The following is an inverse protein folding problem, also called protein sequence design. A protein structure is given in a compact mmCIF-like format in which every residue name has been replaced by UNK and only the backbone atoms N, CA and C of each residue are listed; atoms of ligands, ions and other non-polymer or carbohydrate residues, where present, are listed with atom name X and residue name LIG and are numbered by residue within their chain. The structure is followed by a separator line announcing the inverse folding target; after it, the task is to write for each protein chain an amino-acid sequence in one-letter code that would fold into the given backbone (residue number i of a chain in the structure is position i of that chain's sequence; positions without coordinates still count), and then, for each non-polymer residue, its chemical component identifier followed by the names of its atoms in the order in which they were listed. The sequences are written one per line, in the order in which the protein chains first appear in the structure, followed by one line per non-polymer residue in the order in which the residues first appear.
data_IF_235019550579
#
_entry.id   IF_235019550579
#
_cell.length_a   1.000
_cell.length_b   1.000
_cell.length_c   1.000
_cell.angle_alpha   90.00
_cell.angle_beta   90.00
_cell.angle_gamma   90.00
#
_symmetry.space_group_name_H-M   'P 1'
#
loop_
_entity.id
_entity.type
_entity.pdbx_description
1 polymer ?
#
# COMPACT_ATOMS: atom_id res chain seq x y z
N UNK A 1 18.84 6.96 14.22
CA UNK A 1 18.14 5.90 13.47
C UNK A 1 18.48 6.09 11.68
N UNK A 2 18.58 4.36 11.11
CA UNK A 2 19.19 4.07 9.81
C UNK A 2 18.57 5.26 8.79
N UNK A 3 18.98 5.45 7.69
CA UNK A 3 18.86 6.49 6.78
C UNK A 3 17.95 5.08 6.00
N UNK A 4 18.16 4.10 5.70
CA UNK A 4 16.90 3.43 5.17
C UNK A 4 15.99 3.36 5.37
N UNK A 5 16.30 3.18 7.05
CA UNK A 5 14.56 2.51 7.64
C UNK A 5 13.72 4.33 7.60
N UNK A 6 14.37 5.42 7.65
CA UNK A 6 13.65 6.68 7.76
C UNK A 6 13.42 7.09 6.45
N UNK A 7 14.33 6.60 5.59
CA UNK A 7 13.64 6.78 3.72
C UNK A 7 12.21 5.97 3.75
N UNK A 8 12.23 4.24 4.28
CA UNK A 8 10.95 4.14 4.21
C UNK A 8 10.03 4.64 4.58
N UNK A 9 10.20 4.64 5.93
CA UNK A 9 8.79 5.36 6.96
C UNK A 9 8.35 6.69 6.30
N UNK A 10 9.34 7.55 5.77
CA UNK A 10 8.68 8.79 5.24
C UNK A 10 7.97 8.05 3.71
N UNK A 11 8.25 7.33 2.88
CA UNK A 11 7.58 6.79 2.13
C UNK A 11 6.26 5.92 1.50
N UNK A 12 5.82 5.43 2.81
CA UNK A 12 4.79 5.21 3.12
C UNK A 12 3.62 5.44 3.64
N UNK A 13 4.29 7.05 4.39
CA UNK A 13 3.17 8.13 4.39
C UNK A 13 2.61 9.05 3.23
N UNK A 14 3.35 8.70 2.07
CA UNK A 14 2.51 9.72 1.18
C UNK A 14 2.33 8.03 -0.15
N UNK A 15 1.50 7.86 0.07
CA UNK A 15 0.65 6.77 -0.39
C UNK A 15 0.71 7.04 -2.21
N UNK A 16 0.31 8.79 -2.59
CA UNK A 16 -0.52 9.02 -3.55
C UNK A 16 0.70 9.71 -4.54
N UNK A 17 2.10 9.58 -4.20
CA UNK A 17 3.15 9.77 -4.92
C UNK A 17 3.19 8.61 -6.47
N UNK A 18 4.04 8.94 -7.19
CA UNK A 18 4.44 8.17 -8.43
C UNK A 18 4.72 6.25 -8.23
N UNK A 19 3.97 5.63 -9.49
CA UNK A 19 4.80 4.59 -9.21
C UNK A 19 5.84 3.74 -9.13
N UNK A 20 6.88 4.97 -9.36
CA UNK A 20 8.14 4.84 -9.47
C UNK A 20 8.84 4.78 -7.88
N UNK A 21 8.42 6.18 -7.26
CA UNK A 21 8.32 6.60 -5.96
C UNK A 21 8.15 4.99 -5.23
N UNK A 22 7.03 4.26 -5.32
CA UNK A 22 6.97 3.48 -5.21
C UNK A 22 7.38 2.56 -5.29
N UNK A 23 8.19 2.21 -6.55
CA UNK A 23 9.24 1.38 -6.61
C UNK A 23 10.41 1.61 -6.11
N UNK A 24 11.01 2.26 -5.63
CA UNK A 24 11.50 2.82 -4.82
C UNK A 24 12.05 2.28 -3.73
N UNK A 25 10.00 2.89 -2.99
CA UNK A 25 10.23 2.34 -1.77
C UNK A 25 10.81 1.20 -1.37
N UNK A 26 9.88 -0.20 -2.54
CA UNK A 26 9.99 -1.83 -2.20
C UNK A 26 11.52 -1.94 -2.17
N UNK A 27 12.20 -1.34 -3.26
CA UNK A 27 13.70 -1.41 -3.17
C UNK A 27 14.44 -1.19 -2.13
N UNK A 28 14.16 0.62 -1.39
CA UNK A 28 14.55 0.50 0.06
C UNK A 28 14.18 -0.48 0.79
N UNK A 29 12.83 -1.26 0.88
CA UNK A 29 12.64 -2.26 1.88
C UNK A 29 12.85 -3.51 1.82
N UNK A 30 13.96 -4.22 0.62
CA UNK A 30 14.45 -5.07 0.23
C UNK A 30 15.59 -4.39 0.78
N UNK A 31 16.68 -3.46 0.47
CA UNK A 31 17.45 -3.22 1.46
C UNK A 31 17.96 -3.65 2.73
N UNK A 32 16.51 -2.55 3.54
CA UNK A 32 16.39 -2.67 4.71
C UNK A 32 16.44 -4.37 5.63
N UNK A 33 15.58 -5.64 4.68
CA UNK A 33 15.69 -6.81 4.97
C UNK A 33 17.11 -7.29 5.03
N UNK A 34 17.99 -6.93 4.11
CA UNK A 34 19.77 -7.43 4.43
C UNK A 34 20.02 -7.25 5.42
N UNK A 35 19.81 -5.92 6.39
CA UNK A 35 20.15 -5.52 7.44
C UNK A 35 19.28 -5.14 8.46
N UNK A 36 18.45 -5.98 8.91
CA UNK A 36 16.99 -6.06 9.64
C UNK A 36 17.96 -7.10 10.87
N UNK A 37 18.65 -7.45 10.46
CA UNK A 37 19.16 -8.28 12.22
C UNK A 37 20.00 -7.12 12.86
N UNK A 38 20.52 -6.18 11.97
CA UNK A 38 21.19 -5.28 13.13
C UNK A 38 20.55 -3.81 13.64
N UNK A 39 19.38 -3.56 13.38
CA UNK A 39 18.56 -3.15 13.48
C UNK A 39 18.31 -2.72 14.83
N UNK A 40 18.28 -1.64 15.76
CA UNK A 40 18.29 -1.59 16.72
C UNK A 40 16.58 -1.46 17.22
N UNK A 41 16.09 -1.67 18.68
CA UNK A 41 14.81 -1.59 18.58
C UNK A 41 13.48 -0.75 17.86
N UNK A 42 14.59 0.28 18.75
CA UNK A 42 13.16 1.59 18.21
C UNK A 42 13.30 1.39 16.37
N UNK A 43 14.57 0.99 16.09
CA UNK A 43 14.12 0.97 14.51
C UNK A 43 13.41 0.09 14.02
N UNK A 44 13.45 -1.15 14.53
CA UNK A 44 13.18 -2.25 14.86
C UNK A 44 10.66 -2.16 14.46
N UNK A 45 10.78 -1.07 15.50
CA UNK A 45 9.86 -0.61 16.00
C UNK A 45 9.16 0.30 14.89
N UNK A 46 10.03 0.82 14.29
CA UNK A 46 9.73 2.03 13.73
C UNK A 46 9.17 1.35 12.33
N UNK A 47 10.27 0.37 11.68
CA UNK A 47 9.73 -0.43 10.46
C UNK A 47 8.57 -1.02 10.64
N UNK A 48 8.22 -1.91 11.47
CA UNK A 48 6.98 -2.07 11.81
C UNK A 48 6.36 -1.26 11.54
N UNK A 49 6.19 -0.41 12.16
CA UNK A 49 5.24 0.68 11.85
C UNK A 49 4.44 1.22 10.61
N UNK A 50 5.26 1.25 9.89
CA UNK A 50 6.22 1.60 8.90
C UNK A 50 5.35 0.02 7.48
N UNK A 51 5.66 -0.62 8.10
CA UNK A 51 5.05 -2.32 7.47
C UNK A 51 3.67 -2.08 7.26
N UNK A 52 3.24 -2.05 8.43
CA UNK A 52 1.75 -1.89 8.74
C UNK A 52 0.83 -0.65 7.74
N UNK A 53 1.64 0.82 8.13
CA UNK A 53 1.03 1.96 7.44
C UNK A 53 1.28 0.90 5.38
N UNK A 54 1.96 0.76 4.88
CA UNK A 54 2.40 0.14 3.89
C UNK A 54 1.06 -1.06 3.61
N UNK A 55 0.70 -2.11 4.61
CA UNK A 55 -0.47 -2.69 4.47
C UNK A 55 -1.95 -2.48 4.25
N UNK A 56 -2.04 -1.50 4.84
CA UNK A 56 -3.14 -0.78 5.08
C UNK A 56 -4.11 -0.04 4.16
N UNK A 57 -2.33 0.44 3.58
CA UNK A 57 -2.57 1.37 2.26
C UNK A 57 -2.46 -0.12 0.63
N UNK A 58 -2.50 -1.24 1.05
CA UNK A 58 -1.57 -2.15 -0.20
C UNK A 58 -2.51 -1.92 -1.38
N UNK A 59 -3.56 -2.21 -1.56
CA UNK A 59 -4.60 -1.87 -2.58
C UNK A 59 -3.69 -0.35 -3.49
N UNK A 60 -3.42 0.77 -2.54
CA UNK A 60 -3.47 2.06 -3.34
C UNK A 60 -1.50 1.84 -4.29
N UNK A 61 -1.27 0.90 -2.94
CA UNK A 61 0.28 0.85 -4.04
C UNK A 61 0.46 0.38 -4.98
N UNK A 62 -0.54 -0.60 -4.31
CA UNK A 62 -0.45 -2.16 -5.48
C UNK A 62 -0.92 -1.49 -7.04
N UNK A 63 -2.08 -1.01 -6.96
CA UNK A 63 -2.59 -0.18 -8.44
C UNK A 63 -1.90 0.97 -8.78
N UNK A 64 -0.83 1.44 -8.02
CA UNK A 64 0.23 2.65 -8.75
C UNK A 64 1.09 1.89 -9.07
N UNK A 65 1.60 1.30 -8.69
CA UNK A 65 2.69 0.11 -8.73
C UNK A 65 2.38 -0.53 -10.44
N UNK A 66 1.01 -0.86 -10.49
CA UNK A 66 0.92 -2.07 -11.54
C UNK A 66 0.45 -0.76 -12.74
N UNK A 67 0.95 0.02 -13.11
CA UNK A 67 0.20 1.38 -13.51
C UNK A 67 1.56 1.48 -14.44
N UNK A 68 3.17 1.53 -13.63
CA UNK A 68 4.32 1.45 -14.09
C UNK A 68 4.83 0.54 -14.93
N UNK A 69 4.93 -1.21 -13.73
CA UNK A 69 5.74 -2.13 -14.37
C UNK A 69 4.14 -3.19 -13.55
N UNK A 70 4.44 -4.55 -14.75
CA UNK A 70 4.22 -5.80 -14.18
C UNK A 70 4.54 -6.38 -12.99
N UNK A 71 4.04 -6.01 -11.91
CA UNK A 71 5.00 -6.75 -10.27
C UNK A 71 5.02 -7.95 -10.58
N UNK A 72 3.95 -8.89 -11.27
CA UNK A 72 4.54 -10.62 -11.34
C UNK A 72 5.57 -10.80 -12.05
N UNK A 73 5.57 -10.15 -13.29
CA UNK A 73 6.58 -10.15 -14.65
C UNK A 73 8.26 -9.78 -13.95
N UNK A 74 7.94 -8.88 -13.04
CA UNK A 74 8.96 -8.00 -12.37
C UNK A 74 9.85 -9.01 -11.48
N UNK A 75 8.97 -9.50 -10.46
CA UNK A 75 9.41 -10.49 -9.17
C UNK A 75 10.18 -11.78 -9.73
N UNK A 76 9.66 -12.05 -11.12
CA UNK A 76 9.92 -13.41 -11.76
C UNK A 76 11.82 -13.09 -12.40
N UNK A 77 11.69 -11.94 -12.85
CA UNK A 77 12.86 -11.65 -13.95
C UNK A 77 13.85 -11.10 -12.44
N UNK A 78 13.53 -10.57 -11.23
CA UNK A 78 14.48 -10.72 -10.31
C UNK A 78 14.82 -10.90 -9.46
N UNK A 79 14.14 -12.47 -9.53
CA UNK A 79 14.45 -13.11 -8.89
C UNK A 79 13.62 -13.12 -7.10
N UNK A 80 12.77 -12.17 -7.00
CA UNK A 80 12.34 -11.86 -5.88
C UNK A 80 11.92 -12.93 -5.11
N UNK A 81 12.27 -13.23 -3.97
CA UNK A 81 11.56 -14.49 -2.79
C UNK A 81 10.22 -14.10 -1.95
N UNK A 82 9.39 -15.05 -1.84
CA UNK A 82 7.94 -14.85 -1.09
C UNK A 82 7.75 -14.10 0.35
N UNK A 83 9.00 -13.96 0.70
CA UNK A 83 9.13 -13.57 2.37
C UNK A 83 9.03 -12.05 1.84
N UNK A 84 9.33 -11.12 0.64
CA UNK A 84 9.45 -9.63 0.56
C UNK A 84 7.80 -9.13 -0.03
N UNK A 85 7.96 -7.95 0.54
CA UNK A 85 6.62 -6.94 0.43
C UNK A 85 6.29 -7.11 -0.75
N UNK A 86 6.37 -7.13 -1.90
CA UNK A 86 6.44 -7.18 -3.55
C UNK A 86 5.18 -8.49 -3.12
N UNK A 87 5.35 -9.70 -3.03
CA UNK A 87 4.06 -11.06 -2.81
C UNK A 87 3.40 -10.51 -2.05
N UNK A 88 3.63 -10.04 -0.93
CA UNK A 88 2.11 -9.37 -0.13
C UNK A 88 1.11 -8.46 -0.49
N UNK A 89 2.06 -7.41 -1.59
CA UNK A 89 1.40 -6.44 -2.39
C UNK A 89 -0.12 -7.25 -3.11
N UNK A 90 0.58 -8.48 -3.87
CA UNK A 90 -0.31 -8.64 -4.59
C UNK A 90 -1.24 -9.90 -4.05
N UNK A 91 -1.06 -10.34 -2.91
CA UNK A 91 -1.86 -11.42 -2.22
C UNK A 91 -3.23 -10.55 -1.32
N UNK A 92 -2.49 -9.33 -1.58
CA UNK A 92 -3.62 -8.60 -0.37
C UNK A 92 -4.78 -7.88 -1.80
N UNK A 93 -3.91 -7.21 -2.78
CA UNK A 93 -5.02 -7.38 -3.95
C UNK A 93 -5.35 -8.17 -4.64
N UNK A 94 -5.18 -9.69 -4.56
CA UNK A 94 -6.40 -10.69 -4.47
C UNK A 94 -7.23 -10.87 -3.95
N UNK A 95 -7.46 -10.29 -2.39
CA UNK A 95 -8.78 -10.42 -1.79
C UNK A 95 -9.06 -9.56 -1.78
N UNK A 96 -9.05 -8.19 -2.47
CA UNK A 96 -10.01 -6.86 -3.15
C UNK A 96 -10.31 -7.58 -4.34
N UNK A 97 -11.02 -8.50 -4.77
CA UNK A 97 -11.35 -8.69 -6.15
C UNK A 97 -12.25 -7.75 -6.73
N UNK A 98 -12.87 -7.12 -6.23
CA UNK A 98 -14.21 -5.74 -6.93
C UNK A 98 -13.34 -4.44 -7.33
N UNK A 99 -11.41 -4.39 -7.05
CA UNK A 99 -10.91 -3.44 -7.35
C UNK A 99 -9.80 -3.74 -8.45
N UNK A 100 -9.88 -4.44 -9.07
CA UNK A 100 -9.01 -5.12 -9.86
C UNK A 100 -9.91 -4.96 -11.40
N UNK A 101 -10.93 -4.27 -11.58
CA UNK A 101 -11.43 -4.03 -13.05
C UNK A 101 -11.36 -1.99 -13.54
N UNK A 102 -10.28 -2.44 -14.60
CA UNK A 102 -10.24 -1.03 -14.92
C UNK A 102 -11.15 -0.32 -15.71
N UNK A 103 -12.72 -0.94 -15.60
CA UNK A 103 -13.66 -0.29 -16.00
C UNK A 103 -15.00 0.06 -15.33
N UNK A 104 -14.16 0.52 -13.91
CA UNK A 104 -15.73 1.15 -13.47
C UNK A 104 -15.41 2.67 -12.52
N UNK A 105 -16.48 3.08 -13.48
CA UNK A 105 -16.25 4.79 -13.05
C UNK A 105 -16.23 4.54 -11.21
N UNK A 106 -15.75 5.61 -11.19
CA UNK A 106 -15.62 6.06 -9.56
C UNK A 106 -17.01 6.45 -8.81
N UNK A 107 -17.42 5.62 -8.52
CA UNK A 107 -18.68 5.67 -7.45
C UNK A 107 -18.22 5.77 -6.31
N UNK A 108 -18.11 7.31 -5.95
CA UNK A 108 -17.86 8.04 -4.44
C UNK A 108 -19.01 7.41 -3.33
N UNK A 109 -18.56 7.39 -2.44
CA UNK A 109 -19.67 6.69 -1.17
C UNK A 109 -20.39 7.60 -0.89
N UNK A 110 -21.68 7.50 -0.69
CA UNK A 110 -22.62 8.20 -1.00
C UNK A 110 -22.55 8.95 0.65
N UNK A 111 -22.42 9.81 1.17
CA UNK A 111 -22.66 10.32 2.38
C UNK A 111 -24.40 10.32 2.09
N UNK A 112 -24.84 9.59 2.74
CA UNK A 112 -26.58 9.88 3.65
C UNK A 112 -26.23 9.35 4.91
N UNK A 113 -26.29 10.64 5.07
CA UNK A 113 -27.13 11.04 6.66
C UNK A 113 -28.06 12.41 6.19
N UNK A 114 -29.13 11.93 5.78
CA UNK A 114 -29.95 13.04 5.94
C UNK A 114 -31.00 12.31 6.65
N UNK A 115 -31.08 12.86 8.20
CA UNK A 115 -31.98 12.79 9.36
C UNK A 115 -33.16 12.94 8.58
N UNK A 116 -34.05 11.78 8.69
CA UNK A 116 -35.78 11.70 8.54
C UNK A 116 -36.07 12.24 9.74
N UNK A 117 -36.89 13.69 9.40
CA UNK A 117 -38.22 14.17 10.33
C UNK A 117 -39.17 14.17 9.12
N UNK A 118 -40.24 13.33 9.81
CA UNK A 118 -41.19 12.81 9.11
C UNK A 118 -42.36 13.86 9.04
N UNK A 119 -43.11 13.47 7.82
CA UNK A 119 -44.25 14.23 7.75
C UNK A 119 -45.30 14.35 8.67
N UNK A 120 -46.18 15.48 8.99
CA UNK A 120 -47.89 15.43 8.68
C UNK A 120 -48.65 16.87 8.73
N UNK A 121 -49.21 17.13 8.02
CA UNK A 121 -50.08 16.90 7.25
C UNK A 121 -51.49 18.26 6.97
N UNK A 122 -51.26 18.51 5.73
CA UNK A 122 -52.15 19.33 5.75
C UNK A 122 -53.77 18.74 5.18
N UNK A 123 -54.50 19.14 5.76
CA UNK A 123 -56.33 19.20 5.66
C UNK A 123 -56.33 20.11 6.34
#
# INVERSE_FOLDING_TARGET
MNALVKKYCVSVDFPDVSGAEHLEMLQIRDEIALIELQLTAEEKKSLAGADEKLRNNALIFHQELSRFIDLKSWRKTEGIPPQRWWWFLDMFAWQSPSLLNPATPKSLPKTKIYSSSLLQKTG
#
